data_IF_335981825290
#
_entry.id   IF_335981825290
#
_cell.length_a   1.000
_cell.length_b   1.000
_cell.length_c   1.000
_cell.angle_alpha   90.00
_cell.angle_beta   90.00
_cell.angle_gamma   90.00
#
_symmetry.space_group_name_H-M   'P 1'
#
loop_
_entity.id
_entity.type
_entity.pdbx_description
1 polymer ?
#
# COMPACT_ATOMS: atom_id res chain seq x y z
N UNK A 1 -12.19 -24.51 -11.94
CA UNK A 1 -11.77 -25.24 -10.54
C UNK A 1 -12.02 -24.29 -9.58
N UNK A 2 -12.86 -24.76 -8.60
CA UNK A 2 -13.20 -24.07 -7.66
C UNK A 2 -12.28 -24.54 -6.32
N UNK A 3 -12.03 -23.20 -5.44
CA UNK A 3 -10.79 -23.59 -4.31
C UNK A 3 -12.28 -24.78 -3.09
N UNK A 4 -11.30 -25.72 -2.61
CA UNK A 4 -12.25 -26.63 -1.93
C UNK A 4 -12.65 -26.08 -0.43
N UNK A 5 -11.88 -24.56 -0.50
CA UNK A 5 -11.93 -23.55 1.05
C UNK A 5 -13.23 -22.63 0.80
N UNK A 6 -13.57 -22.66 -0.57
CA UNK A 6 -15.01 -21.58 -0.74
C UNK A 6 -16.26 -21.35 -0.25
N UNK A 7 -16.28 -20.40 0.80
CA UNK A 7 -17.55 -20.46 1.50
C UNK A 7 -18.07 -19.31 1.71
N UNK A 8 -19.07 -19.27 1.01
CA UNK A 8 -20.20 -17.55 1.39
C UNK A 8 -19.10 -16.66 0.65
N UNK A 9 -18.32 -16.65 0.00
CA UNK A 9 -17.70 -15.87 -1.07
C UNK A 9 -17.99 -15.21 -2.01
N UNK A 10 -18.90 -14.24 -2.02
CA UNK A 10 -19.05 -13.68 -3.64
C UNK A 10 -18.08 -13.29 -4.46
N UNK A 11 -18.18 -13.56 -5.80
CA UNK A 11 -17.28 -13.32 -6.77
C UNK A 11 -16.71 -11.96 -6.22
N UNK A 12 -17.49 -10.83 -6.26
CA UNK A 12 -17.56 -9.63 -6.04
C UNK A 12 -16.74 -9.40 -5.21
N UNK A 13 -16.87 -9.59 -3.84
CA UNK A 13 -15.36 -9.61 -3.10
C UNK A 13 -14.28 -10.35 -3.16
N UNK A 14 -14.20 -10.85 -4.01
CA UNK A 14 -13.01 -11.44 -4.31
C UNK A 14 -12.20 -10.25 -5.53
N UNK A 15 -12.86 -9.64 -6.12
CA UNK A 15 -12.30 -8.61 -6.98
C UNK A 15 -12.41 -7.17 -6.14
N UNK A 16 -13.48 -7.22 -5.17
CA UNK A 16 -12.81 -6.16 -4.45
C UNK A 16 -11.78 -5.96 -3.76
N UNK A 17 -11.29 -7.18 -2.73
CA UNK A 17 -10.03 -7.56 -2.31
C UNK A 17 -8.93 -7.70 -2.83
N UNK A 18 -8.75 -7.62 -4.60
CA UNK A 18 -8.22 -7.81 -5.41
C UNK A 18 -7.81 -6.24 -5.38
N UNK A 19 -8.78 -5.69 -5.91
CA UNK A 19 -8.67 -4.11 -6.19
C UNK A 19 -8.47 -3.12 -4.08
N UNK A 20 -8.44 -3.66 -3.75
CA UNK A 20 -8.33 -3.15 -2.49
C UNK A 20 -6.26 -3.10 -1.72
N UNK A 21 -5.97 -4.55 -2.42
CA UNK A 21 -4.59 -5.04 -2.04
C UNK A 21 -4.09 -3.94 -3.58
N UNK A 22 -4.17 -3.86 -4.90
CA UNK A 22 -3.35 -3.18 -5.28
C UNK A 22 -3.31 -1.51 -4.82
N UNK A 23 -4.56 -1.08 -4.31
CA UNK A 23 -4.79 0.51 -3.68
C UNK A 23 -3.83 0.64 -2.64
N UNK A 24 -3.68 -0.51 -1.28
CA UNK A 24 -2.94 -0.09 -0.65
C UNK A 24 -1.03 -0.58 -0.98
N UNK A 25 -1.05 -1.22 -2.12
CA UNK A 25 0.61 -1.39 -2.81
C UNK A 25 0.85 -0.11 -3.42
N UNK A 26 -0.51 0.69 -4.02
CA UNK A 26 0.02 1.86 -4.35
C UNK A 26 0.31 3.20 -3.38
N UNK A 27 -0.60 3.12 -2.26
CA UNK A 27 -0.31 3.76 -1.04
C UNK A 27 1.00 4.00 -0.71
N UNK A 28 1.27 2.26 -0.47
CA UNK A 28 2.69 1.74 0.12
C UNK A 28 3.65 2.53 -0.60
N UNK A 29 3.60 2.36 -1.55
CA UNK A 29 5.02 2.68 -2.94
C UNK A 29 4.79 4.50 -2.73
N UNK A 30 3.84 5.12 -2.53
CA UNK A 30 3.85 6.34 -2.72
C UNK A 30 4.23 7.26 -1.39
N UNK A 31 4.07 6.56 0.01
CA UNK A 31 4.63 7.14 0.94
C UNK A 31 6.56 6.66 1.32
N UNK A 32 6.74 5.64 0.25
CA UNK A 32 7.75 5.28 -0.14
C UNK A 32 8.74 6.68 -0.80
N UNK A 33 7.92 6.64 -2.04
CA UNK A 33 8.39 8.23 -2.39
C UNK A 33 8.96 9.00 -1.98
N UNK A 34 7.32 9.29 -1.34
CA UNK A 34 7.62 10.65 0.00
C UNK A 34 8.81 10.58 1.14
N UNK A 35 8.99 9.60 1.67
CA UNK A 35 9.85 9.33 2.82
C UNK A 35 11.23 9.76 1.59
N UNK A 36 11.35 9.29 0.92
CA UNK A 36 12.74 9.56 -0.25
C UNK A 36 12.39 11.18 -0.82
N UNK A 37 11.78 11.59 -1.09
CA UNK A 37 11.79 13.43 -1.40
C UNK A 37 12.26 13.99 0.33
N UNK A 38 11.42 13.71 1.00
CA UNK A 38 11.62 14.44 2.37
C UNK A 38 12.59 13.97 3.36
N UNK A 39 13.58 12.81 2.78
CA UNK A 39 15.16 12.79 2.76
C UNK A 39 16.20 13.12 2.01
N UNK A 40 16.14 14.12 1.65
CA UNK A 40 16.98 15.05 0.37
C UNK A 40 17.26 16.12 0.96
N UNK A 41 18.88 16.38 0.49
CA UNK A 41 19.32 17.40 0.90
C UNK A 41 18.71 18.55 0.94
N UNK A 42 18.22 19.14 0.20
CA UNK A 42 17.03 20.59 -0.34
C UNK A 42 16.18 20.84 -0.01
N UNK A 43 15.38 19.18 0.76
CA UNK A 43 14.12 19.40 1.32
C UNK A 43 14.82 18.99 3.03
N UNK A 44 15.46 18.61 3.62
CA UNK A 44 16.05 18.11 4.68
C UNK A 44 14.94 18.08 6.08
N UNK A 45 13.73 17.70 5.66
CA UNK A 45 12.64 17.00 6.71
C UNK A 45 12.59 15.90 7.03
N UNK A 46 14.04 15.49 8.21
CA UNK A 46 14.25 14.31 8.49
C UNK A 46 12.88 13.43 9.58
N UNK A 47 12.11 14.25 10.29
CA UNK A 47 11.24 13.73 10.72
C UNK A 47 9.94 13.04 10.10
N UNK A 48 10.14 13.88 8.51
CA UNK A 48 8.47 13.63 7.85
C UNK A 48 9.27 12.52 6.88
N UNK A 49 10.64 12.46 6.20
CA UNK A 49 11.04 11.05 6.13
C UNK A 49 11.00 9.45 6.85
N UNK A 50 11.02 9.97 8.13
CA UNK A 50 11.32 8.68 9.09
C UNK A 50 9.65 8.61 8.55
N UNK A 51 8.94 9.66 9.39
CA UNK A 51 7.09 9.08 9.77
C UNK A 51 6.60 8.48 8.14
N UNK A 52 6.89 8.32 6.65
CA UNK A 52 6.58 8.37 5.72
C UNK A 52 6.88 6.41 5.39
N UNK A 53 8.34 6.27 5.89
CA UNK A 53 9.35 5.31 5.87
C UNK A 53 8.85 4.26 6.89
N UNK A 54 8.17 4.71 8.54
CA UNK A 54 7.20 3.69 8.94
C UNK A 54 6.40 3.35 8.09
N UNK A 55 6.08 1.81 7.45
CA UNK A 55 4.87 1.14 7.16
C UNK A 55 4.63 0.43 8.30
#
# INVERSE_FOLDING_TARGET
>A
MESQLRQNYHRDCEAAINKMVNLELFASYTYTSMAFYFSRDDVALAGFAHFFKEN
#
